data_IF_705116192102
#
_entry.id   IF_705116192102
#
_cell.length_a   1.000
_cell.length_b   1.000
_cell.length_c   1.000
_cell.angle_alpha   90.00
_cell.angle_beta   90.00
_cell.angle_gamma   90.00
#
_symmetry.space_group_name_H-M   'P 1'
#
loop_
_entity.id
_entity.type
_entity.pdbx_description
1 polymer ?
#
# COMPACT_ATOMS: atom_id res chain seq x y z
N UNK A 1 -11.42 -6.52 -9.12
CA UNK A 1 -11.25 -6.40 -7.53
C UNK A 1 -10.84 -7.03 -7.06
N UNK A 2 -11.46 -7.89 -6.44
CA UNK A 2 -10.67 -8.19 -4.92
C UNK A 2 -10.37 -9.98 -4.78
N UNK A 3 -10.07 -10.74 -5.56
CA UNK A 3 -9.74 -11.75 -6.34
C UNK A 3 -7.84 -12.09 -6.70
N UNK A 4 -7.69 -10.56 -6.94
CA UNK A 4 -6.05 -10.88 -7.00
C UNK A 4 -5.33 -10.22 -5.59
N UNK A 5 -4.14 -10.64 -5.47
CA UNK A 5 -3.18 -10.22 -4.77
C UNK A 5 -2.70 -8.87 -4.49
N UNK A 6 -3.01 -8.36 -5.40
CA UNK A 6 -2.74 -6.62 -5.45
C UNK A 6 -2.74 -5.96 -6.59
N UNK A 7 -2.05 -5.32 -6.88
CA UNK A 7 -1.76 -4.39 -8.06
C UNK A 7 -0.01 -4.15 -8.32
N UNK A 8 -0.06 -3.83 -9.80
CA UNK A 8 1.24 -3.34 -10.08
C UNK A 8 1.26 -1.68 -10.07
N UNK A 9 2.38 -1.56 -9.82
CA UNK A 9 2.51 -0.04 -9.52
C UNK A 9 4.01 0.33 -10.63
N UNK A 10 3.58 1.25 -11.40
CA UNK A 10 4.99 1.41 -12.60
C UNK A 10 5.30 2.91 -12.12
N UNK A 11 6.03 3.58 -11.82
CA UNK A 11 6.48 4.49 -11.33
C UNK A 11 7.90 5.02 -13.06
N UNK A 12 6.58 5.34 -13.72
CA UNK A 12 6.84 6.23 -15.32
C UNK A 12 8.33 6.68 -15.77
N UNK A 13 8.65 7.88 -14.51
CA UNK A 13 9.39 8.46 -14.43
C UNK A 13 10.89 8.09 -13.97
N UNK A 14 11.12 6.77 -14.03
CA UNK A 14 11.88 5.86 -13.51
C UNK A 14 12.16 4.77 -14.51
N UNK A 15 11.70 5.20 -15.86
CA UNK A 15 11.60 4.20 -17.04
C UNK A 15 12.25 5.05 -18.11
N UNK A 16 13.60 5.25 -17.79
CA UNK A 16 14.53 5.84 -18.62
C UNK A 16 15.58 5.19 -19.68
N UNK A 17 15.41 5.25 -21.05
CA UNK A 17 14.48 5.31 -21.79
C UNK A 17 12.65 4.74 -21.71
N UNK A 18 11.60 5.53 -22.17
CA UNK A 18 10.55 4.55 -21.51
C UNK A 18 10.44 3.44 -22.79
N UNK A 19 10.34 2.54 -22.71
CA UNK A 19 9.71 1.42 -23.65
C UNK A 19 8.95 0.51 -22.76
N UNK A 20 7.61 1.12 -23.64
CA UNK A 20 6.03 -0.09 -23.21
C UNK A 20 6.02 -1.19 -23.55
N UNK A 21 7.15 -1.64 -24.63
CA UNK A 21 7.25 -3.51 -24.56
C UNK A 21 7.37 -3.85 -23.31
N UNK A 22 8.82 -3.33 -22.26
CA UNK A 22 9.21 -3.89 -21.03
C UNK A 22 8.01 -3.99 -19.99
N UNK A 23 7.03 -2.65 -20.14
CA UNK A 23 5.99 -2.74 -19.29
C UNK A 23 4.77 -4.00 -19.66
N UNK A 24 4.84 -3.98 -21.12
CA UNK A 24 3.82 -5.17 -21.24
C UNK A 24 4.07 -6.15 -21.09
N UNK A 25 4.98 -6.45 -21.11
CA UNK A 25 5.93 -7.79 -20.63
C UNK A 25 5.48 -8.04 -18.89
N UNK A 26 6.16 -6.88 -18.78
CA UNK A 26 5.70 -7.19 -16.86
C UNK A 26 3.91 -7.39 -16.69
N UNK A 27 3.12 -6.48 -17.18
CA UNK A 27 1.76 -7.05 -16.90
C UNK A 27 1.45 -8.32 -17.34
N UNK A 28 1.58 -8.88 -18.70
CA UNK A 28 1.35 -10.11 -19.23
C UNK A 28 1.66 -10.95 -18.32
N UNK A 29 2.91 -10.96 -17.65
CA UNK A 29 3.60 -12.40 -16.79
C UNK A 29 2.93 -12.42 -15.18
N UNK A 30 1.94 -11.36 -15.17
CA UNK A 30 1.58 -11.20 -13.84
C UNK A 30 0.75 -10.71 -13.42
N UNK A 31 -0.44 -10.23 -14.44
CA UNK A 31 -1.51 -10.14 -14.39
C UNK A 31 -2.65 -11.13 -13.90
N UNK A 32 -2.29 -12.54 -13.87
CA UNK A 32 -3.04 -13.10 -13.29
C UNK A 32 -3.12 -13.53 -11.28
N UNK A 33 -2.05 -12.60 -10.79
CA UNK A 33 -1.69 -12.30 -9.75
C UNK A 33 -2.15 -10.63 -9.12
N UNK A 34 -1.88 -9.45 -10.38
CA UNK A 34 -2.22 -8.37 -10.08
C UNK A 34 -3.14 -7.89 -11.30
N UNK A 35 -4.05 -7.80 -11.26
CA UNK A 35 -4.96 -7.60 -12.41
C UNK A 35 -5.27 -5.91 -12.61
N UNK A 36 -4.67 -5.45 -11.69
CA UNK A 36 -4.81 -3.62 -11.68
C UNK A 36 -3.26 -3.33 -11.77
N UNK A 37 -2.95 -2.94 -12.62
CA UNK A 37 -1.90 -1.77 -13.05
C UNK A 37 -2.11 0.01 -12.92
N UNK A 38 -1.40 0.15 -12.52
CA UNK A 38 -1.54 1.91 -11.88
C UNK A 38 -0.12 2.89 -12.50
N UNK A 39 -0.22 3.92 -13.24
CA UNK A 39 0.94 4.60 -13.83
C UNK A 39 1.18 6.00 -12.58
N UNK A 40 2.32 5.99 -12.39
CA UNK A 40 2.83 7.06 -11.30
C UNK A 40 3.96 7.94 -12.46
N UNK A 41 3.30 9.08 -12.64
CA UNK A 41 4.22 9.88 -13.01
C UNK A 41 3.76 10.38 -13.97
N UNK A 42 2.88 10.03 -14.85
CA UNK A 42 2.83 10.05 -16.60
C UNK A 42 2.57 11.51 -17.03
N UNK A 43 3.04 13.00 -16.10
CA UNK A 43 2.77 14.05 -16.75
C UNK A 43 4.09 14.34 -16.45
N UNK A 44 5.21 13.85 -16.25
CA UNK A 44 6.80 14.00 -16.13
C UNK A 44 7.19 13.53 -16.98
N UNK A 45 8.57 13.81 -17.65
CA UNK A 45 9.04 13.10 -18.51
C UNK A 45 10.14 12.27 -18.11
N UNK A 46 10.61 11.21 -18.90
CA UNK A 46 11.28 9.60 -18.38
C UNK A 46 12.46 10.43 -18.08
N UNK A 47 13.22 9.50 -17.00
CA UNK A 47 14.31 10.25 -16.17
C UNK A 47 14.43 11.13 -15.57
N UNK A 48 13.07 11.60 -15.17
CA UNK A 48 12.98 12.93 -14.68
C UNK A 48 13.42 12.57 -12.90
N UNK A 49 13.93 13.03 -12.12
CA UNK A 49 14.16 13.29 -10.69
C UNK A 49 13.52 13.50 -9.94
N UNK A 50 12.04 14.27 -10.84
CA UNK A 50 10.80 14.89 -9.78
C UNK A 50 10.35 14.47 -10.40
N UNK A 51 9.14 13.51 -8.82
CA UNK A 51 7.83 13.72 -9.28
C UNK A 51 6.91 14.06 -7.85
N UNK A 52 5.80 14.68 -8.34
CA UNK A 52 4.73 14.81 -9.90
C UNK A 52 4.44 16.29 -9.91
N UNK A 53 5.25 16.78 -10.93
CA UNK A 53 4.02 17.88 -11.77
C UNK A 53 2.47 17.90 -11.33
N UNK A 54 1.87 19.00 -10.91
CA UNK A 54 0.32 19.23 -11.07
C UNK A 54 -0.10 19.30 -11.80
N UNK A 55 0.19 18.39 -13.18
CA UNK A 55 -0.02 18.81 -14.71
C UNK A 55 -1.54 17.78 -14.88
N UNK A 56 -2.72 17.88 -15.31
CA UNK A 56 -3.48 16.93 -15.93
C UNK A 56 -3.17 16.22 -17.15
N UNK A 57 -2.50 16.78 -18.04
CA UNK A 57 -1.98 16.36 -19.05
C UNK A 57 -0.85 15.48 -19.08
N UNK A 58 -0.84 13.73 -19.90
CA UNK A 58 0.34 13.29 -19.92
C UNK A 58 1.50 13.80 -20.40
N UNK A 59 3.08 13.88 -20.48
CA UNK A 59 4.00 13.92 -21.22
C UNK A 59 3.85 13.18 -22.27
N UNK A 60 4.36 14.15 -23.60
CA UNK A 60 4.30 13.28 -24.62
C UNK A 60 5.08 12.36 -25.19
N UNK A 61 6.33 12.55 -24.67
CA UNK A 61 6.96 11.06 -24.91
C UNK A 61 6.34 9.74 -24.72
N UNK A 62 5.31 9.48 -23.35
CA UNK A 62 4.47 8.54 -23.10
C UNK A 62 3.26 8.05 -24.56
N UNK A 63 2.88 9.09 -25.06
CA UNK A 63 2.11 9.26 -26.21
C UNK A 63 2.27 8.44 -27.49
N UNK A 64 1.65 7.59 -28.93
CA UNK A 64 0.34 7.21 -28.12
C UNK A 64 0.30 5.83 -27.14
N UNK A 65 1.74 5.36 -27.09
CA UNK A 65 1.66 4.08 -27.14
C UNK A 65 1.49 3.59 -25.39
N UNK A 66 1.84 3.93 -24.38
CA UNK A 66 0.93 4.36 -23.28
C UNK A 66 -0.70 3.78 -22.96
N UNK A 67 -1.40 5.04 -23.50
CA UNK A 67 -2.50 5.22 -23.80
C UNK A 67 -3.42 3.74 -25.00
N UNK A 68 -2.29 3.72 -25.62
CA UNK A 68 -2.67 1.96 -26.21
C UNK A 68 -2.82 0.97 -25.71
N UNK A 69 -1.63 0.80 -24.30
CA UNK A 69 -1.65 -0.44 -24.03
C UNK A 69 -2.63 -0.71 -22.92
N UNK A 70 -3.24 0.70 -22.17
CA UNK A 70 -3.86 0.78 -20.92
C UNK A 70 -5.43 0.44 -21.83
N UNK A 71 -5.96 1.04 -23.09
CA UNK A 71 -6.54 0.45 -23.25
C UNK A 71 -6.76 -1.20 -23.94
N UNK A 72 -5.64 -1.97 -24.28
CA UNK A 72 -5.45 -3.28 -24.54
C UNK A 72 -6.07 -3.59 -23.35
N UNK A 73 -5.39 -3.20 -21.52
CA UNK A 73 -5.80 -3.91 -20.53
C UNK A 73 -6.87 -3.57 -20.11
N UNK A 74 -7.73 -2.78 -20.35
CA UNK A 74 -9.26 -2.21 -20.32
C UNK A 74 -9.99 -2.93 -21.12
N UNK A 75 -9.32 -3.52 -22.16
CA UNK A 75 -10.44 -4.35 -23.12
C UNK A 75 -10.21 -6.00 -23.03
N UNK A 76 -9.17 -6.37 -22.64
CA UNK A 76 -9.02 -7.42 -22.00
C UNK A 76 -9.39 -7.33 -20.43
N UNK A 77 -10.69 -7.09 -19.88
CA UNK A 77 -11.00 -6.74 -18.42
C UNK A 77 -10.39 -6.38 -17.16
N UNK A 78 -9.03 -6.21 -17.79
CA UNK A 78 -8.11 -5.67 -16.85
C UNK A 78 -8.39 -3.99 -15.96
N UNK A 79 -7.65 -3.71 -14.82
CA UNK A 79 -8.00 -2.27 -14.25
C UNK A 79 -6.89 -1.82 -14.60
N UNK A 80 -6.78 -0.15 -14.86
CA UNK A 80 -5.40 0.60 -15.68
C UNK A 80 -6.15 1.49 -15.57
N UNK A 81 -4.84 2.35 -14.99
CA UNK A 81 -4.94 3.72 -14.34
C UNK A 81 -3.68 4.73 -13.96
N UNK A 82 -4.01 5.72 -14.06
CA UNK A 82 -2.78 6.74 -13.78
C UNK A 82 -3.08 7.66 -12.79
N UNK A 83 -2.20 8.03 -11.77
CA UNK A 83 -2.28 9.26 -11.03
C UNK A 83 -2.96 10.00 -11.32
N UNK A 84 -3.68 10.55 -9.95
CA UNK A 84 -4.55 11.74 -9.94
C UNK A 84 -4.02 12.40 -8.57
N UNK A 85 -4.58 13.60 -8.12
CA UNK A 85 -4.48 14.22 -6.87
C UNK A 85 -5.26 15.76 -6.73
N UNK A 86 -6.15 15.35 -5.48
CA UNK A 86 -6.78 16.68 -5.04
C UNK A 86 -5.78 17.78 -5.65
N UNK A 87 -6.01 18.54 -5.76
CA UNK A 87 -4.66 19.67 -5.61
C UNK A 87 -4.32 20.01 -4.13
N UNK A 88 -3.13 19.92 -3.93
CA UNK A 88 -2.31 19.94 -2.59
C UNK A 88 -1.44 21.06 -2.98
N UNK A 89 -1.10 22.36 -2.23
CA UNK A 89 -0.69 23.02 -2.23
C UNK A 89 -0.33 23.69 -0.84
N UNK A 90 0.39 24.33 -0.68
CA UNK A 90 1.36 24.75 0.55
C UNK A 90 1.77 26.09 0.38
N UNK A 91 1.62 26.76 -0.35
CA UNK A 91 1.71 28.41 -0.57
C UNK A 91 1.01 29.22 -0.75
N UNK A 92 1.19 30.75 -0.59
CA UNK A 92 0.19 31.34 -2.00
C UNK A 92 0.28 30.93 -3.55
N UNK A 93 1.07 30.35 -3.90
CA UNK A 93 1.41 30.39 -5.49
C UNK A 93 0.30 29.35 -6.05
N UNK A 94 0.09 28.38 -4.84
CA UNK A 94 -0.81 27.19 -5.03
C UNK A 94 -1.54 26.65 -3.88
N UNK A 95 -2.89 27.43 -3.54
CA UNK A 95 -3.86 27.71 -2.70
C UNK A 95 -4.73 25.94 -2.66
N UNK A 96 -4.48 25.18 -1.73
CA UNK A 96 -5.13 24.07 -1.63
C UNK A 96 -6.77 24.52 -2.14
N UNK A 97 -7.37 22.98 -3.02
CA UNK A 97 -8.21 23.01 -3.41
C UNK A 97 -9.29 22.00 -2.64
N UNK A 98 -10.63 22.53 -2.12
CA UNK A 98 -10.77 21.62 -1.13
C UNK A 98 -11.94 21.44 -1.91
N UNK A 99 -12.52 19.72 -1.50
CA UNK A 99 -13.01 18.87 -2.57
C UNK A 99 -14.54 18.86 -2.33
N UNK A 100 -15.07 19.46 -0.71
CA UNK A 100 -16.16 20.10 -0.69
C UNK A 100 -16.76 21.70 -1.48
N UNK A 101 -15.91 22.14 -2.15
CA UNK A 101 -15.68 23.14 -2.89
C UNK A 101 -15.83 23.00 -4.27
N UNK A 102 -17.06 23.51 -5.51
CA UNK A 102 -16.64 23.10 -6.68
C UNK A 102 -15.58 23.57 -7.49
N UNK A 103 -14.50 24.19 -7.19
CA UNK A 103 -13.41 24.72 -7.91
C UNK A 103 -12.64 23.49 -7.66
N UNK A 104 -12.39 22.75 -6.43
CA UNK A 104 -11.74 21.61 -5.93
C UNK A 104 -12.07 20.37 -6.33
N UNK A 105 -13.69 20.25 -6.27
CA UNK A 105 -14.37 19.05 -6.95
C UNK A 105 -14.20 19.26 -8.75
N UNK A 106 -13.95 19.79 -9.40
CA UNK A 106 -13.98 20.09 -10.73
C UNK A 106 -12.54 20.11 -11.49
N UNK A 107 -11.49 20.45 -10.62
CA UNK A 107 -10.26 20.22 -10.28
C UNK A 107 -9.92 18.64 -10.75
N UNK A 108 -10.33 17.43 -9.45
CA UNK A 108 -10.02 16.04 -9.57
C UNK A 108 -11.28 15.64 -10.40
N UNK A 109 -12.02 15.95 -10.69
CA UNK A 109 -13.24 15.19 -11.90
C UNK A 109 -12.45 15.96 -13.33
N UNK A 110 -11.65 16.82 -13.85
CA UNK A 110 -10.80 17.10 -14.83
C UNK A 110 -9.97 16.65 -14.68
N UNK A 111 -9.13 16.06 -13.91
CA UNK A 111 -8.07 15.18 -14.39
C UNK A 111 -8.61 13.89 -14.15
N UNK A 112 -8.89 13.51 -13.83
CA UNK A 112 -10.14 11.81 -13.94
C UNK A 112 -10.79 11.61 -15.22
N UNK A 113 -11.03 12.82 -15.93
CA UNK A 113 -11.72 12.69 -16.93
C UNK A 113 -10.59 12.65 -18.40
N UNK A 114 -9.65 13.25 -17.74
CA UNK A 114 -8.25 13.01 -18.55
C UNK A 114 -7.71 11.78 -18.92
N UNK A 115 -7.47 11.23 -17.59
CA UNK A 115 -7.25 9.79 -17.48
C UNK A 115 -8.19 9.20 -18.43
N UNK A 116 -9.39 9.12 -17.90
CA UNK A 116 -10.20 8.90 -18.95
C UNK A 116 -10.25 8.58 -20.31
N UNK A 117 -9.46 9.72 -21.15
CA UNK A 117 -9.37 10.02 -22.11
C UNK A 117 -8.44 9.33 -22.46
N UNK A 118 -7.30 8.77 -21.82
CA UNK A 118 -6.35 7.75 -22.43
C UNK A 118 -6.80 6.77 -22.15
N UNK A 119 -7.85 6.21 -22.05
CA UNK A 119 -7.89 4.85 -21.56
C UNK A 119 -8.39 4.25 -20.44
N UNK A 120 -7.75 4.93 -18.98
CA UNK A 120 -8.13 4.22 -17.89
C UNK A 120 -9.36 4.01 -17.77
N UNK A 121 -9.49 2.61 -16.78
CA UNK A 121 -11.03 2.25 -16.13
C UNK A 121 -10.95 2.45 -14.31
N UNK A 122 -9.54 3.00 -14.13
CA UNK A 122 -9.28 2.76 -12.42
C UNK A 122 -8.37 4.09 -12.37
N UNK A 123 -8.33 4.34 -11.05
CA UNK A 123 -7.64 6.01 -11.35
C UNK A 123 -6.93 5.63 -9.26
N UNK A 124 -5.46 6.18 -9.60
CA UNK A 124 -4.75 6.50 -8.10
C UNK A 124 -4.80 7.89 -7.98
N UNK A 125 -6.07 8.20 -6.84
CA UNK A 125 -6.26 9.50 -5.91
C UNK A 125 -5.31 9.88 -4.62
N UNK A 126 -4.07 9.93 -5.11
CA UNK A 126 -2.52 10.71 -4.13
C UNK A 126 -3.50 11.97 -3.23
N UNK A 127 -2.95 11.62 -1.92
CA UNK A 127 -3.14 12.77 -0.23
C UNK A 127 -4.64 12.87 0.06
N UNK A 128 -5.48 12.35 -0.53
CA UNK A 128 -6.87 12.31 -0.77
C UNK A 128 -7.47 11.64 1.10
N UNK A 129 -6.67 10.31 1.84
CA UNK A 129 -6.48 9.60 2.80
C UNK A 129 -5.45 10.33 3.68
N UNK A 130 -4.81 11.38 3.85
CA UNK A 130 -3.74 11.96 4.34
C UNK A 130 -4.32 13.37 5.22
N UNK A 131 -5.10 13.91 4.30
CA UNK A 131 -5.45 15.53 4.12
C UNK A 131 -6.70 15.74 4.44
N UNK A 132 -7.39 17.15 5.31
CA UNK A 132 -7.98 17.55 5.16
C UNK A 132 -8.69 18.25 3.90
N UNK A 133 -9.60 17.38 3.00
CA UNK A 133 -10.00 17.69 1.95
C UNK A 133 -11.86 18.45 1.63
N UNK A 134 -12.06 18.64 3.16
CA UNK A 134 -13.12 19.20 3.27
C UNK A 134 -14.17 18.37 4.33
N UNK A 135 -15.07 18.46 4.85
CA UNK A 135 -16.58 17.99 5.37
C UNK A 135 -16.34 16.44 4.60
N UNK A 136 -16.40 15.50 5.78
CA UNK A 136 -16.51 13.99 5.47
C UNK A 136 -17.97 13.90 4.66
N UNK A 137 -19.11 14.01 4.72
CA UNK A 137 -20.09 13.41 4.38
C UNK A 137 -19.93 14.32 2.74
N UNK A 138 -19.82 15.51 2.78
CA UNK A 138 -19.83 15.76 1.38
C UNK A 138 -18.71 15.48 0.27
N UNK A 139 -17.41 14.74 0.87
CA UNK A 139 -16.43 13.76 0.12
C UNK A 139 -17.39 12.87 -0.20
N UNK A 140 -17.51 12.23 0.90
CA UNK A 140 -18.27 10.75 0.99
C UNK A 140 -18.97 10.88 -0.18
N UNK A 141 -20.10 12.03 -0.18
CA UNK A 141 -20.97 12.15 -1.53
C UNK A 141 -20.67 11.80 -3.04
N UNK A 142 -19.21 12.03 -2.94
CA UNK A 142 -18.27 12.37 -4.23
C UNK A 142 -18.36 10.87 -4.66
N UNK A 143 -18.08 10.27 -4.07
CA UNK A 143 -17.87 8.46 -4.22
C UNK A 143 -19.46 7.75 -4.15
N UNK A 144 -20.25 8.40 -3.30
CA UNK A 144 -21.51 8.04 -3.12
C UNK A 144 -22.39 7.89 -4.35
N UNK A 145 -22.15 9.49 -5.35
CA UNK A 145 -22.66 9.64 -6.51
C UNK A 145 -21.92 9.29 -7.42
N UNK A 146 -21.03 8.39 -7.60
CA UNK A 146 -19.95 8.01 -8.62
C UNK A 146 -18.98 8.96 -9.25
N UNK A 147 -19.12 9.97 -8.68
CA UNK A 147 -18.22 11.14 -9.38
C UNK A 147 -16.68 10.47 -9.40
N UNK A 148 -15.92 10.39 -7.95
CA UNK A 148 -15.40 9.50 -7.90
C UNK A 148 -15.34 8.38 -7.96
N UNK A 149 -14.89 7.44 -9.00
CA UNK A 149 -15.23 6.19 -9.69
C UNK A 149 -14.70 5.23 -8.29
N UNK A 150 -15.74 3.82 -7.95
CA UNK A 150 -15.56 3.06 -6.93
C UNK A 150 -13.73 2.55 -7.69
N UNK A 151 -13.51 2.09 -8.97
CA UNK A 151 -12.02 1.85 -9.23
C UNK A 151 -10.72 2.58 -8.90
N UNK A 152 -11.15 3.55 -7.75
CA UNK A 152 -10.30 4.79 -7.51
C UNK A 152 -9.06 4.01 -6.29
N UNK A 153 -7.93 3.92 -6.31
CA UNK A 153 -7.32 3.31 -5.22
C UNK A 153 -6.95 4.76 -4.46
N UNK A 154 -7.47 4.99 -3.07
CA UNK A 154 -6.92 6.13 -2.26
C UNK A 154 -5.84 5.94 -2.03
N UNK A 155 -4.66 6.72 -1.71
CA UNK A 155 -3.68 7.21 -1.30
C UNK A 155 -3.79 7.16 0.59
N UNK A 156 -3.44 6.63 1.46
CA UNK A 156 -3.74 6.74 2.71
C UNK A 156 -5.24 6.43 3.51
N UNK A 157 -5.46 6.41 4.78
CA UNK A 157 -6.29 5.41 5.40
C UNK A 157 -7.39 6.39 6.05
N UNK A 158 -8.58 6.44 5.81
CA UNK A 158 -9.47 6.99 6.67
C UNK A 158 -10.68 6.49 6.46
N UNK A 159 -11.43 6.24 7.62
CA UNK A 159 -12.53 6.08 8.17
C UNK A 159 -13.69 5.75 7.47
N UNK A 160 -13.72 7.04 6.70
CA UNK A 160 -15.06 8.23 6.41
C UNK A 160 -15.32 7.16 4.88
N UNK A 161 -14.16 7.02 4.28
CA UNK A 161 -14.04 6.42 2.83
C UNK A 161 -14.54 4.79 2.20
N UNK A 162 -15.96 5.10 1.68
CA UNK A 162 -15.75 3.54 1.33
C UNK A 162 -15.29 3.25 0.02
N UNK A 163 -13.84 3.19 0.45
CA UNK A 163 -13.20 3.23 -1.38
C UNK A 163 -11.97 2.24 -0.81
N UNK A 164 -11.27 1.83 -1.75
CA UNK A 164 -9.66 1.22 -2.03
C UNK A 164 -9.03 1.80 -1.25
N UNK A 165 -7.99 1.53 -0.27
CA UNK A 165 -7.01 2.40 0.09
C UNK A 165 -5.46 2.10 0.39
N UNK A 166 -4.59 2.64 0.09
CA UNK A 166 -3.00 2.72 -0.08
C UNK A 166 -2.52 2.71 1.69
N UNK A 167 -2.10 2.23 2.64
CA UNK A 167 -1.45 2.07 3.45
C UNK A 167 0.00 2.58 3.53
N UNK A 168 0.04 3.43 3.37
CA UNK A 168 1.38 4.21 2.86
C UNK A 168 2.01 5.51 3.66
N UNK A 169 3.11 5.52 4.06
CA UNK A 169 3.86 6.50 5.07
C UNK A 169 3.80 6.68 6.15
N UNK A 170 2.37 5.77 6.79
CA UNK A 170 1.38 5.87 8.00
C UNK A 170 2.37 5.79 8.99
N UNK A 171 3.23 4.45 8.78
CA UNK A 171 4.58 4.41 9.82
C UNK A 171 5.26 5.34 9.54
N UNK A 172 6.33 5.84 8.86
CA UNK A 172 7.33 6.91 8.78
C UNK A 172 6.71 8.50 8.44
N UNK A 173 5.55 9.19 9.06
CA UNK A 173 4.82 10.13 8.86
C UNK A 173 5.14 10.44 7.64
N UNK A 174 4.34 11.11 6.72
CA UNK A 174 4.73 12.00 5.83
C UNK A 174 5.13 13.23 6.11
N UNK A 175 6.96 13.67 5.65
CA UNK A 175 6.61 15.12 5.41
C UNK A 175 7.99 15.30 4.54
N UNK A 176 8.31 16.32 4.13
CA UNK A 176 9.45 17.03 3.98
C UNK A 176 10.28 17.92 4.44
N UNK A 177 11.32 17.76 5.07
CA UNK A 177 12.04 19.14 6.16
C UNK A 177 12.37 18.40 7.25
N UNK A 178 13.50 19.05 7.68
CA UNK A 178 13.55 19.22 9.40
C UNK A 178 12.43 18.52 10.32
N UNK A 179 11.05 18.47 9.87
CA UNK A 179 10.26 17.99 10.92
C UNK A 179 9.41 16.67 10.45
N UNK A 180 9.69 16.42 9.28
CA UNK A 180 9.59 14.95 7.89
C UNK A 180 10.20 14.27 8.18
N UNK A 181 11.53 13.78 8.44
CA UNK A 181 11.91 12.38 8.86
C UNK A 181 11.57 11.54 10.27
N UNK A 182 11.57 10.06 10.28
CA UNK A 182 11.46 9.19 11.11
C UNK A 182 10.21 9.58 11.76
N UNK A 183 8.98 8.15 11.09
CA UNK A 183 7.52 7.87 12.24
C UNK A 183 8.36 6.70 12.83
N UNK A 184 9.32 6.70 13.49
CA UNK A 184 9.71 5.63 14.50
C UNK A 184 9.69 5.07 15.19
N UNK A 185 9.66 3.97 15.52
CA UNK A 185 9.62 3.41 16.88
C UNK A 185 10.28 4.32 17.47
N UNK A 186 9.32 4.93 18.99
CA UNK A 186 9.81 6.24 19.92
C UNK A 186 8.83 7.19 19.52
N UNK A 187 8.49 7.70 18.19
CA UNK A 187 7.61 8.87 18.33
C UNK A 187 6.44 8.48 18.88
N UNK A 188 5.43 9.30 19.56
CA UNK A 188 4.55 9.18 20.24
C UNK A 188 3.45 11.02 19.75
N UNK A 189 2.10 10.56 19.90
CA UNK A 189 1.31 11.71 19.68
C UNK A 189 1.27 13.20 20.46
N UNK A 190 2.36 12.84 22.00
CA UNK A 190 2.66 13.97 22.82
C UNK A 190 4.05 14.56 22.41
N UNK A 191 4.68 14.12 21.23
CA UNK A 191 6.00 14.61 21.45
C UNK A 191 6.43 15.13 20.12
N UNK A 192 5.13 14.88 19.27
CA UNK A 192 5.07 15.55 17.10
C UNK A 192 3.69 15.65 17.01
N UNK A 193 3.71 17.80 17.58
CA UNK A 193 2.81 18.03 17.19
C UNK A 193 1.94 18.19 15.27
N UNK A 194 3.04 18.07 14.84
CA UNK A 194 2.60 17.73 13.38
C UNK A 194 2.78 16.94 12.11
N UNK A 195 2.66 15.58 13.36
CA UNK A 195 2.73 14.12 12.40
C UNK A 195 1.37 13.38 13.16
N UNK A 196 0.63 13.47 11.56
CA UNK A 196 -0.70 12.98 12.30
C UNK A 196 -0.27 10.94 12.01
N UNK A 197 -0.59 10.66 13.53
CA UNK A 197 -0.36 9.43 14.21
C UNK A 197 -2.20 8.65 12.95
N UNK A 198 -1.53 8.21 11.88
CA UNK A 198 -3.05 7.39 11.44
C UNK A 198 -3.16 6.47 13.01
N UNK A 199 -4.41 7.16 13.59
CA UNK A 199 -5.57 6.53 14.15
C UNK A 199 -6.14 5.17 13.52
N UNK A 200 -5.14 3.92 13.02
CA UNK A 200 -5.33 2.69 13.14
C UNK A 200 -6.22 2.45 14.28
N UNK A 201 -7.49 2.81 13.99
CA UNK A 201 -9.19 2.47 14.96
C UNK A 201 -8.51 0.92 14.09
N UNK A 202 -7.81 0.07 14.82
CA UNK A 202 -8.14 -1.60 14.72
C UNK A 202 -9.26 -1.90 14.63
N UNK A 203 -10.05 -1.42 14.48
CA UNK A 203 -11.62 -1.21 14.12
C UNK A 203 -11.89 -1.39 12.83
N UNK A 204 -11.01 -0.98 11.99
CA UNK A 204 -11.06 -0.79 9.94
C UNK A 204 -10.77 -1.70 9.56
N UNK A 205 -9.91 -3.30 9.89
CA UNK A 205 -9.83 -4.00 9.24
C UNK A 205 -10.99 -4.99 8.87
N UNK A 206 -11.57 -4.66 8.85
CA UNK A 206 -13.02 -5.49 8.80
C UNK A 206 -13.61 -6.04 7.37
N UNK A 207 -13.90 -5.46 6.64
CA UNK A 207 -14.23 -5.68 5.17
C UNK A 207 -13.77 -4.99 4.17
N UNK A 208 -13.25 -4.00 4.62
CA UNK A 208 -12.44 -2.57 3.96
C UNK A 208 -11.05 -3.31 2.95
N UNK A 209 -11.00 -2.70 2.03
CA UNK A 209 -9.89 -3.21 0.90
C UNK A 209 -8.68 -2.14 1.23
N UNK A 210 -7.71 -2.98 1.97
CA UNK A 210 -6.34 -2.12 1.92
C UNK A 210 -5.16 -2.62 1.00
N UNK A 211 -3.97 -1.75 0.72
CA UNK A 211 -2.97 -2.20 0.28
C UNK A 211 -2.03 -1.80 0.78
N UNK A 212 -0.90 -2.44 1.17
CA UNK A 212 0.71 -1.90 1.38
C UNK A 212 1.03 -2.33 0.58
N UNK A 213 2.40 -1.48 0.47
CA UNK A 213 3.63 -1.83 -0.48
C UNK A 213 4.88 -0.32 -0.36
N UNK A 214 5.69 -0.57 -1.69
CA UNK A 214 6.42 0.10 -1.94
C UNK A 214 5.96 1.53 -2.28
N UNK A 215 5.05 1.86 -2.73
CA UNK A 215 5.25 3.23 -3.64
C UNK A 215 5.60 3.99 -3.04
N UNK A 216 5.60 4.52 -1.79
CA UNK A 216 5.58 5.56 -0.56
C UNK A 216 6.67 5.67 0.59
N UNK A 217 7.82 4.50 0.09
CA UNK A 217 9.11 4.65 0.81
C UNK A 217 8.88 3.73 2.11
N UNK A 218 7.95 3.39 2.67
CA UNK A 218 7.91 2.44 3.56
C UNK A 218 8.63 1.28 3.20
N UNK A 219 8.83 1.00 2.56
CA UNK A 219 10.13 -0.10 1.77
C UNK A 219 11.55 0.58 2.60
N UNK A 220 11.64 1.52 2.78
CA UNK A 220 12.79 2.33 3.35
C UNK A 220 13.51 1.84 4.91
N UNK A 221 12.09 1.51 5.44
CA UNK A 221 11.64 1.15 6.37
C UNK A 221 11.65 -0.47 7.00
N UNK A 222 11.05 -1.11 5.82
CA UNK A 222 10.79 -2.29 6.08
C UNK A 222 10.93 -3.46 4.87
N UNK A 223 11.47 -2.99 3.59
CA UNK A 223 11.78 -2.97 2.49
C UNK A 223 12.94 -4.83 2.52
N UNK A 224 12.56 -4.82 1.16
CA UNK A 224 13.76 -6.09 0.51
C UNK A 224 14.94 -6.17 0.94
N UNK A 225 15.52 -4.64 0.52
CA UNK A 225 16.80 -4.77 0.31
C UNK A 225 17.61 -3.98 1.33
N UNK A 226 18.59 -4.21 1.71
CA UNK A 226 19.82 -3.81 3.07
C UNK A 226 19.69 -2.31 3.33
N UNK A 227 18.96 -1.82 2.43
CA UNK A 227 19.30 0.05 2.83
C UNK A 227 18.70 0.34 4.39
N UNK A 228 18.34 -0.80 5.06
CA UNK A 228 17.96 -0.10 6.71
C UNK A 228 19.80 -0.69 7.12
N UNK A 229 20.55 -1.20 6.05
CA UNK A 229 21.53 -1.70 6.73
C UNK A 229 22.79 -0.77 5.47
N UNK A 230 22.45 0.06 4.85
CA UNK A 230 23.24 0.94 4.34
C UNK A 230 23.61 2.51 5.60
N UNK A 231 24.75 2.68 6.02
CA UNK A 231 25.70 3.40 6.73
C UNK A 231 25.28 4.69 5.80
N UNK A 232 25.29 4.81 4.73
CA UNK A 232 25.42 5.92 3.92
C UNK A 232 24.03 6.76 3.48
N UNK A 233 22.62 6.17 4.30
CA UNK A 233 21.65 6.57 4.41
C UNK A 233 21.76 7.67 5.79
N UNK A 234 21.59 9.13 5.41
CA UNK A 234 21.84 9.78 6.31
C UNK A 234 20.66 10.26 6.97
N UNK A 235 19.31 9.61 6.20
CA UNK A 235 17.86 9.33 6.96
C UNK A 235 17.36 8.18 7.47
N UNK A 236 17.95 7.11 7.09
CA UNK A 236 18.06 6.18 8.30
C UNK A 236 18.45 6.21 9.43
N UNK A 237 19.50 7.08 9.23
CA UNK A 237 20.67 7.27 10.65
C UNK A 237 19.93 7.99 11.45
N UNK A 238 19.55 9.22 11.01
CA UNK A 238 18.87 10.35 12.17
C UNK A 238 18.05 10.06 12.77
N UNK A 239 16.86 8.63 12.39
CA UNK A 239 15.97 8.02 12.39
C UNK A 239 16.39 6.82 13.29
N UNK A 240 17.40 6.69 14.31
CA UNK A 240 17.67 5.12 14.69
C UNK A 240 17.05 4.44 14.07
N UNK A 241 16.71 3.72 12.87
CA UNK A 241 16.12 2.85 12.27
C UNK A 241 17.04 1.53 12.15
N UNK A 242 18.61 1.75 12.11
CA UNK A 242 19.35 0.56 12.43
C UNK A 242 18.84 -0.29 13.94
N UNK A 243 19.45 0.60 14.50
CA UNK A 243 19.66 0.22 16.22
C UNK A 243 18.13 -0.44 16.24
N UNK A 244 16.96 -0.10 15.77
CA UNK A 244 15.77 -0.67 16.44
C UNK A 244 15.25 -2.23 15.04
N UNK A 245 16.06 -2.06 13.83
CA UNK A 245 16.13 -3.32 13.57
C UNK A 245 17.00 -4.32 13.54
N UNK A 246 18.10 -3.95 14.19
CA UNK A 246 19.39 -4.47 15.25
C UNK A 246 18.61 -5.36 16.86
N UNK A 247 18.21 -4.47 17.19
CA UNK A 247 17.08 -5.06 18.14
C UNK A 247 15.93 -5.74 18.34
N UNK A 248 14.81 -5.43 17.45
CA UNK A 248 13.86 -6.15 17.30
C UNK A 248 13.61 -7.08 16.23
N UNK A 249 14.62 -6.97 15.23
CA UNK A 249 14.15 -8.66 14.29
C UNK A 249 14.46 -7.67 12.62
N UNK A 250 14.66 -8.95 11.97
CA UNK A 250 14.76 -8.53 10.30
C UNK A 250 13.60 -8.40 9.95
N UNK A 251 14.24 -6.31 9.42
CA UNK A 251 13.40 -5.44 8.87
C UNK A 251 13.70 -5.96 7.01
N UNK A 252 14.29 -7.24 7.16
CA UNK A 252 14.29 -7.50 5.48
C UNK A 252 12.85 -7.95 5.30
N UNK A 253 12.01 -7.55 4.07
CA UNK A 253 10.67 -7.23 3.69
C UNK A 253 9.83 -7.25 4.93
N UNK A 254 10.06 -6.43 6.38
CA UNK A 254 9.17 -6.22 7.04
C UNK A 254 7.66 -5.54 6.53
N UNK A 255 7.76 -5.19 5.28
CA UNK A 255 6.67 -3.95 4.93
C UNK A 255 5.20 -5.21 3.96
N UNK A 256 5.90 -5.96 3.21
CA UNK A 256 5.07 -7.28 2.80
C UNK A 256 5.08 -8.03 3.79
N UNK A 257 5.96 -8.25 5.18
CA UNK A 257 4.99 -9.37 6.75
C UNK A 257 4.29 -8.55 7.22
N UNK A 258 4.11 -7.43 7.47
CA UNK A 258 3.68 -6.65 7.78
C UNK A 258 2.20 -6.58 7.00
N UNK A 259 2.32 -6.22 6.11
CA UNK A 259 0.68 -6.26 4.61
C UNK A 259 0.30 -7.79 4.88
N UNK A 260 0.78 -8.97 5.19
CA UNK A 260 0.62 -10.25 5.07
C UNK A 260 -0.16 -10.55 6.89
N UNK A 261 0.57 -9.89 7.95
CA UNK A 261 -0.03 -9.88 9.07
C UNK A 261 -1.35 -9.38 9.38
N UNK A 262 -1.39 -8.09 8.55
CA UNK A 262 -2.69 -7.08 8.77
C UNK A 262 -3.86 -7.75 7.75
N UNK A 263 -3.54 -8.64 6.72
CA UNK A 263 -4.78 -9.43 5.47
C UNK A 263 -4.52 -8.24 4.65
N UNK A 264 -3.64 -7.16 4.21
CA UNK A 264 -3.72 -6.78 3.01
C UNK A 264 -3.53 -6.96 2.26
N UNK A 265 -3.68 -6.19 0.74
CA UNK A 265 -3.44 -6.85 -0.64
C UNK A 265 -2.03 -6.14 -0.97
N UNK A 266 -1.15 -6.41 -1.55
CA UNK A 266 0.02 -6.03 -2.20
C UNK A 266 0.10 -4.89 -3.28
N UNK A 267 0.71 -3.80 -2.87
CA UNK A 267 1.06 -2.76 -3.75
C UNK A 267 2.66 -3.53 -4.33
N UNK A 268 3.43 -3.86 -5.88
CA UNK A 268 4.28 -4.13 -6.04
C UNK A 268 4.79 -3.63 -7.03
N UNK A 269 5.89 -2.83 -6.82
CA UNK A 269 6.74 -2.15 -7.80
C UNK A 269 7.48 -3.25 -8.87
N UNK A 270 7.88 -4.19 -8.24
CA UNK A 270 9.11 -5.31 -8.92
C UNK A 270 9.03 -6.29 -8.61
N UNK A 271 8.09 -7.43 -8.98
CA UNK A 271 7.96 -8.45 -8.34
C UNK A 271 9.00 -9.63 -8.06
N UNK A 272 10.11 -9.42 -9.17
CA UNK A 272 11.52 -9.87 -9.02
C UNK A 272 12.47 -9.96 -7.96
N UNK A 273 13.05 -11.10 -7.35
CA UNK A 273 13.81 -11.19 -6.02
C UNK A 273 13.39 -10.45 -4.81
N UNK A 274 11.83 -11.46 -4.07
CA UNK A 274 11.56 -10.89 -2.98
C UNK A 274 11.10 -12.51 -2.63
N UNK A 275 11.92 -12.88 -1.89
CA UNK A 275 11.52 -14.28 -1.39
C UNK A 275 10.21 -14.81 -0.59
N UNK A 276 10.03 -13.22 0.15
CA UNK A 276 9.07 -12.93 0.89
C UNK A 276 7.42 -12.48 0.75
N UNK A 277 7.41 -12.23 -1.01
CA UNK A 277 6.37 -11.97 -1.70
C UNK A 277 5.79 -13.48 -2.29
N UNK A 278 6.81 -13.74 -2.24
CA UNK A 278 6.32 -15.23 -3.39
C UNK A 278 5.76 -16.20 -2.37
N UNK A 279 6.74 -16.46 -0.80
CA UNK A 279 6.09 -17.38 0.30
C UNK A 279 4.02 -16.80 0.55
N UNK A 280 4.19 -15.34 0.31
CA UNK A 280 3.07 -14.52 0.89
C UNK A 280 1.72 -15.05 -0.13
N UNK A 281 2.27 -15.08 -1.73
CA UNK A 281 1.81 -15.34 -3.12
C UNK A 281 0.61 -16.77 -2.62
N UNK A 282 2.25 -17.71 -2.25
CA UNK A 282 2.06 -19.26 -2.68
C UNK A 282 1.04 -19.65 -0.95
N UNK A 283 0.89 -18.90 0.13
CA UNK A 283 0.45 -19.14 1.04
C UNK A 283 -1.21 -18.95 0.83
N UNK A 284 -1.34 -17.74 0.30
CA UNK A 284 -2.30 -17.12 0.13
C UNK A 284 -3.30 -17.68 -0.91
N UNK A 285 -2.75 -18.44 -1.88
CA UNK A 285 -3.63 -19.12 -2.88
C UNK A 285 -3.64 -20.52 -2.20
N UNK A 286 -2.60 -21.41 -1.53
CA UNK A 286 -2.90 -22.43 -0.57
C UNK A 286 -3.99 -22.65 0.31
N UNK A 287 -4.08 -21.04 0.80
CA UNK A 287 -5.28 -21.32 1.98
C UNK A 287 -6.53 -20.56 1.29
N UNK A 288 -6.64 -20.22 -0.03
CA UNK A 288 -7.53 -19.38 -0.96
C UNK A 288 -8.18 -18.38 -0.33
N UNK A 289 -6.75 -17.48 0.54
CA UNK A 289 -7.40 -16.45 0.99
C UNK A 289 -8.18 -15.05 0.76
N UNK A 290 -8.44 -14.72 -0.41
CA UNK A 290 -9.44 -13.84 -0.72
C UNK A 290 -10.81 -14.44 -1.08
N UNK A 291 -11.06 -16.08 -1.40
CA UNK A 291 -12.14 -16.22 -1.47
C UNK A 291 -12.78 -16.28 0.19
N UNK A 292 -12.26 -16.44 0.65
CA UNK A 292 -12.30 -16.35 2.49
C UNK A 292 -12.41 -15.58 3.21
N UNK A 293 -12.40 -14.27 2.31
CA UNK A 293 -12.60 -12.56 2.68
C UNK A 293 -12.17 -12.57 4.66
N UNK A 294 -10.85 -12.87 4.71
CA UNK A 294 -10.61 -12.66 6.28
C UNK A 294 -11.03 -11.32 6.98
N UNK A 295 -12.02 -11.72 7.67
CA UNK A 295 -11.59 -10.03 8.82
C UNK A 295 -10.85 -10.03 9.52
N UNK A 296 -9.49 -8.97 9.79
CA UNK A 296 -8.83 -8.97 10.83
C UNK A 296 -9.07 -9.11 12.29
N UNK A 297 -8.60 -9.87 13.37
CA UNK A 297 -9.32 -9.97 14.40
C UNK A 297 -8.37 -9.75 15.59
N UNK A 298 -7.15 -9.48 15.11
CA UNK A 298 -5.74 -9.02 16.16
C UNK A 298 -5.54 -10.23 16.77
N UNK A 299 -4.78 -9.87 18.20
CA UNK A 299 -4.65 -11.01 18.66
C UNK A 299 -4.99 -11.28 20.22
N UNK A 300 -6.28 -10.81 20.42
CA UNK A 300 -6.90 -10.78 21.40
C UNK A 300 -7.39 -12.29 22.07
N UNK A 301 -7.48 -13.09 22.31
CA UNK A 301 -7.63 -13.90 22.88
C UNK A 301 -6.98 -15.16 22.29
N UNK A 302 -5.35 -14.63 22.17
CA UNK A 302 -4.67 -15.91 21.64
C UNK A 302 -3.44 -16.07 23.00
N UNK A 303 -3.23 -17.13 23.61
CA UNK A 303 -2.12 -17.02 24.62
C UNK A 303 -1.08 -17.24 24.01
N UNK A 304 0.05 -16.14 24.00
CA UNK A 304 1.30 -16.33 23.04
C UNK A 304 2.36 -16.31 24.14
N UNK A 305 2.12 -16.60 25.57
CA UNK A 305 3.46 -17.02 26.34
C UNK A 305 4.22 -17.50 26.25
N UNK A 306 3.60 -18.97 25.31
CA UNK A 306 4.79 -20.02 25.11
C UNK A 306 5.91 -19.22 23.71
N UNK A 307 5.36 -18.22 23.14
CA UNK A 307 6.08 -17.54 22.10
C UNK A 307 7.22 -16.63 22.85
N UNK A 308 8.53 -16.73 22.58
CA UNK A 308 9.59 -15.99 22.99
C UNK A 308 9.72 -14.63 22.55
N UNK A 309 10.15 -13.95 23.07
CA UNK A 309 9.87 -12.40 22.35
C UNK A 309 11.36 -12.35 21.29
N UNK A 310 12.39 -12.96 21.67
CA UNK A 310 13.59 -13.00 20.66
C UNK A 310 13.35 -13.92 19.79
N UNK A 311 12.45 -14.98 19.53
CA UNK A 311 11.91 -15.60 18.36
C UNK A 311 11.58 -15.00 17.54
N UNK A 312 11.18 -13.45 17.20
CA UNK A 312 10.48 -12.61 16.90
C UNK A 312 8.99 -13.23 15.90
N UNK A 313 8.26 -14.45 16.05
CA UNK A 313 7.45 -15.14 15.85
C UNK A 313 6.08 -13.71 16.36
N UNK A 314 5.39 -13.43 15.04
CA UNK A 314 4.27 -12.79 15.00
C UNK A 314 3.19 -13.44 14.23
N UNK A 315 2.22 -13.51 15.38
CA UNK A 315 0.84 -14.43 14.93
C UNK A 315 -0.58 -13.21 15.19
N UNK A 316 -1.19 -13.47 13.95
CA UNK A 316 -2.54 -12.26 14.02
C UNK A 316 -3.56 -12.89 13.30
N UNK A 317 -5.03 -12.97 14.10
CA UNK A 317 -6.18 -14.19 13.95
C UNK A 317 -6.86 -12.89 13.15
N UNK A 318 -7.82 -13.76 12.14
CA UNK A 318 -8.79 -13.53 11.07
C UNK A 318 -9.92 -14.70 11.55
N UNK A 319 -10.88 -13.57 11.38
CA UNK A 319 -12.53 -14.35 10.69
C UNK A 319 -12.76 -14.56 9.38
N UNK A 320 -12.58 -15.83 8.90
CA UNK A 320 -13.27 -16.09 7.51
C UNK A 320 -15.28 -15.83 7.15
N UNK A 321 -15.65 -15.23 5.97
CA UNK A 321 -16.42 -15.46 5.52
C UNK A 321 -17.48 -16.67 6.05
N UNK A 322 -16.97 -18.00 6.13
CA UNK A 322 -17.55 -19.47 6.72
C UNK A 322 -17.88 -18.99 8.20
N UNK A 323 -17.32 -18.36 9.05
CA UNK A 323 -16.95 -18.50 10.50
C UNK A 323 -15.60 -19.11 10.69
N UNK A 324 -14.88 -19.63 9.86
CA UNK A 324 -13.25 -20.19 10.51
C UNK A 324 -12.74 -19.57 11.30
N UNK A 325 -11.87 -19.69 11.69
CA UNK A 325 -10.30 -19.01 12.23
C UNK A 325 -9.45 -18.97 11.22
N UNK A 326 -8.82 -18.28 11.16
CA UNK A 326 -7.26 -18.32 10.66
C UNK A 326 -6.15 -17.41 11.17
N UNK A 327 -5.25 -17.89 11.25
CA UNK A 327 -4.08 -17.53 11.92
C UNK A 327 -2.79 -17.19 11.01
N UNK A 328 -2.73 -15.78 10.57
CA UNK A 328 -1.34 -15.52 9.43
C UNK A 328 -0.23 -15.28 10.65
N UNK A 329 0.98 -16.24 10.43
CA UNK A 329 2.17 -16.29 10.97
C UNK A 329 2.91 -15.51 10.45
N UNK A 330 4.49 -14.83 11.35
CA UNK A 330 5.54 -14.41 10.38
C UNK A 330 6.43 -14.99 11.49
N UNK A 331 7.01 -15.96 11.01
CA UNK A 331 8.37 -17.22 11.58
C UNK A 331 9.65 -16.74 10.84
N UNK A 332 10.32 -15.35 10.84
CA UNK A 332 11.55 -14.78 10.41
C UNK A 332 12.99 -15.96 10.49
N UNK A 333 12.46 -15.95 11.75
CA UNK A 333 13.63 -17.20 11.99
C UNK A 333 14.01 -18.38 11.99
N UNK A 334 12.63 -18.96 11.20
CA UNK A 334 11.99 -20.17 11.19
C UNK A 334 12.53 -20.99 12.32
N UNK A 335 12.19 -21.01 13.98
CA UNK A 335 12.43 -21.45 15.14
C UNK A 335 11.51 -22.24 14.78
N UNK A 336 11.66 -23.48 15.53
CA UNK A 336 10.59 -25.12 15.82
C UNK A 336 10.15 -25.32 16.72
N UNK A 337 9.19 -26.11 17.57
CA UNK A 337 9.17 -26.52 18.17
C UNK A 337 7.85 -25.56 19.52
N UNK A 338 7.44 -24.50 18.50
CA UNK A 338 6.84 -22.98 18.90
C UNK A 338 5.48 -23.49 19.00
N UNK A 339 4.41 -22.98 19.95
CA UNK A 339 3.24 -23.68 19.65
C UNK A 339 2.70 -22.41 20.24
N UNK A 340 1.43 -21.92 20.03
CA UNK A 340 0.38 -20.93 20.97
C UNK A 340 -1.06 -21.68 21.38
N UNK A 341 -1.45 -20.73 21.72
CA UNK A 341 -3.05 -21.45 22.42
C UNK A 341 -4.22 -20.71 21.74
N UNK A 342 -5.43 -21.00 21.10
CA UNK A 342 -6.37 -20.30 20.80
C UNK A 342 -7.80 -21.12 21.52
N UNK A 343 -8.90 -20.72 22.55
CA UNK A 343 -9.64 -21.18 22.99
C UNK A 343 -9.16 -22.58 23.66
N UNK A 344 -8.58 -22.73 24.22
CA UNK A 344 -7.60 -24.39 24.85
C UNK A 344 -7.30 -25.17 23.75
N UNK A 345 -7.20 -24.78 22.84
CA UNK A 345 -6.52 -25.65 21.65
C UNK A 345 -5.03 -25.24 21.58
N UNK A 346 -4.19 -26.12 21.45
CA UNK A 346 -2.63 -26.16 21.31
C UNK A 346 -2.99 -26.27 19.68
N UNK A 347 -1.92 -25.46 18.90
CA UNK A 347 -1.92 -24.91 17.45
C UNK A 347 0.11 -24.92 17.64
N UNK A 348 0.44 -25.57 16.44
CA UNK A 348 1.69 -25.48 16.03
C UNK A 348 2.26 -24.26 15.42
N UNK A 349 3.59 -23.49 15.63
CA UNK A 349 3.99 -22.84 14.37
C UNK A 349 5.24 -23.60 13.39
N UNK A 350 4.54 -23.31 12.28
CA UNK A 350 5.40 -24.05 11.23
C UNK A 350 6.44 -23.17 11.15
N UNK A 351 7.30 -24.31 10.64
CA UNK A 351 8.96 -24.09 10.60
C UNK A 351 9.23 -23.29 8.92
N UNK A 352 8.25 -22.12 9.12
CA UNK A 352 7.99 -21.30 7.27
C UNK A 352 8.17 -19.58 7.79
N UNK A 353 9.00 -19.25 6.93
CA UNK A 353 8.71 -17.73 6.77
C UNK A 353 7.43 -16.85 7.19
N UNK A 354 5.98 -17.63 6.40
CA UNK A 354 5.15 -17.22 6.55
C UNK A 354 4.04 -18.89 6.29
N UNK A 355 3.39 -18.48 6.95
CA UNK A 355 2.51 -19.48 6.94
C UNK A 355 0.46 -19.11 7.70
N UNK A 356 -0.30 -19.55 6.69
CA UNK A 356 -1.68 -19.46 7.34
C UNK A 356 -2.02 -20.61 7.96
N UNK A 357 -2.42 -20.67 9.28
CA UNK A 357 -3.05 -22.37 9.69
C UNK A 357 -4.61 -21.84 10.84
N UNK A 358 -5.01 -22.89 10.58
CA UNK A 358 -6.89 -22.87 10.61
C UNK A 358 -6.80 -23.38 11.99
#
# INVERSE_FOLDING_TARGET
>A
MWEGQGFLDIFLALQSPFDIRSIRSLYQNYKHLYPWVLFWGQMTAPGSKICCALNEEMHPDYLPALPDFVREVVAGGGHAGYYSAPYYGTDSGHPRRNLETREGSDWLLTWIGKNKSYGANSYYVDTLGWSYYGEAAKVMNLFGSGLIPKDSLIEGVTDIYPAASLVAGSLAGSGDGRDGFCGAPYKTPETFDRTTFPRFGRYLFGDRLFYGGIANQDSTFWGNVRYWKRKDSKRLQVCGYVSYCEDNGPCEYGTERLAFLLGEKLDVRTPKDNEILDAIIQERIRANWWARRPVYLDTKGLELTSIPRDSKVEITRFRAKDGSTLFAISNPKLVAGLSFRFKGTSIAVPVKKIAIVE
#
